data_IF_727853582919
#
_entry.id   IF_727853582919
#
_cell.length_a   1.000
_cell.length_b   1.000
_cell.length_c   1.000
_cell.angle_alpha   90.00
_cell.angle_beta   90.00
_cell.angle_gamma   90.00
#
_symmetry.space_group_name_H-M   'P 1'
#
loop_
_entity.id
_entity.type
_entity.pdbx_description
1 polymer ?
#
# COMPACT_ATOMS: atom_id res chain seq x y z
N UNK A 1 -2.75 7.46 -8.88
CA UNK A 1 -4.00 7.18 -8.32
C UNK A 1 -4.26 6.29 -7.69
N UNK A 2 -3.35 7.20 -6.40
CA UNK A 2 -3.22 6.44 -4.86
C UNK A 2 -3.67 7.15 -3.57
N UNK A 3 -4.38 8.68 -4.30
CA UNK A 3 -4.73 9.42 -3.53
C UNK A 3 -6.08 9.23 -2.91
N UNK A 4 -7.33 8.58 -3.52
CA UNK A 4 -8.27 8.39 -3.22
C UNK A 4 -8.83 7.72 -1.94
N UNK A 5 -7.68 6.50 -1.70
CA UNK A 5 -7.76 6.08 -0.20
C UNK A 5 -6.78 6.43 0.84
N UNK A 6 -6.23 7.59 0.66
CA UNK A 6 -5.77 8.21 1.62
C UNK A 6 -6.73 9.36 2.01
N UNK A 7 -7.06 9.87 0.98
CA UNK A 7 -8.57 10.74 0.90
C UNK A 7 -9.72 10.45 1.52
N UNK A 8 -10.40 8.91 1.01
CA UNK A 8 -11.09 8.11 2.04
C UNK A 8 -10.82 8.08 3.04
N UNK A 9 -9.39 7.75 3.79
CA UNK A 9 -9.41 7.57 5.51
C UNK A 9 -9.07 9.57 5.79
N UNK A 10 -8.50 10.24 5.16
CA UNK A 10 -9.21 11.38 5.57
C UNK A 10 -10.45 12.40 5.61
N UNK A 11 -11.16 11.79 4.76
CA UNK A 11 -12.56 11.72 4.64
C UNK A 11 -13.24 11.59 6.62
N UNK A 12 -13.05 10.02 6.80
CA UNK A 12 -13.78 9.29 7.59
C UNK A 12 -13.17 9.61 8.85
N UNK A 13 -12.18 10.23 8.95
CA UNK A 13 -11.09 10.61 10.07
C UNK A 13 -12.13 12.54 10.27
N UNK A 14 -12.25 12.99 9.45
CA UNK A 14 -12.85 14.32 9.71
C UNK A 14 -14.11 13.99 9.73
N UNK A 15 -15.21 12.92 9.41
CA UNK A 15 -16.32 13.27 10.24
C UNK A 15 -16.23 12.34 11.64
N UNK A 16 -15.56 11.16 11.80
CA UNK A 16 -15.58 10.77 13.25
C UNK A 16 -15.34 12.05 14.26
N UNK A 17 -13.70 12.79 14.01
CA UNK A 17 -13.90 13.81 14.70
C UNK A 17 -15.08 15.27 15.41
N UNK A 18 -15.50 15.58 13.82
CA UNK A 18 -17.02 16.24 13.80
C UNK A 18 -17.79 15.09 14.99
N UNK A 19 -18.38 14.22 15.19
CA UNK A 19 -19.15 13.20 14.80
C UNK A 19 -18.90 13.17 16.78
N UNK A 20 -17.70 12.72 17.06
CA UNK A 20 -17.25 13.11 18.87
C UNK A 20 -17.17 14.54 19.55
N UNK A 21 -17.14 15.64 18.67
CA UNK A 21 -17.28 16.58 19.15
C UNK A 21 -19.05 16.82 19.53
N UNK A 22 -19.56 16.59 18.86
CA UNK A 22 -21.12 16.40 18.36
C UNK A 22 -21.59 15.80 19.94
N UNK A 23 -21.13 14.45 20.16
CA UNK A 23 -21.44 13.79 21.05
C UNK A 23 -21.36 14.72 22.36
N UNK A 24 -19.82 15.12 22.79
CA UNK A 24 -19.56 15.64 23.91
C UNK A 24 -20.37 16.91 23.73
N UNK A 25 -20.84 17.98 23.25
CA UNK A 25 -21.55 18.67 22.97
C UNK A 25 -23.64 18.49 23.72
N UNK A 26 -23.85 16.69 23.53
CA UNK A 26 -24.57 16.67 23.57
C UNK A 26 -25.31 16.77 25.12
N UNK A 27 -26.21 17.26 25.80
CA UNK A 27 -26.49 17.49 27.26
C UNK A 27 -27.19 16.58 27.21
N UNK A 28 -28.11 15.55 26.39
CA UNK A 28 -29.23 15.38 26.74
C UNK A 28 -28.72 13.58 27.16
N UNK A 29 -27.48 13.44 27.04
CA UNK A 29 -26.47 12.04 26.99
C UNK A 29 -25.47 12.23 28.68
N UNK A 30 -26.21 11.25 29.12
CA UNK A 30 -25.24 10.38 30.24
C UNK A 30 -23.91 10.16 30.08
N UNK A 31 -23.18 10.40 30.95
CA UNK A 31 -21.40 10.09 30.80
C UNK A 31 -21.26 8.94 30.05
N UNK A 32 -21.96 7.66 30.20
CA UNK A 32 -22.19 6.64 30.11
C UNK A 32 -22.67 6.29 28.67
N UNK A 33 -23.69 6.88 28.23
CA UNK A 33 -24.12 7.20 26.67
C UNK A 33 -23.51 7.89 25.98
N UNK A 34 -22.56 8.94 26.26
CA UNK A 34 -21.35 9.71 25.74
C UNK A 34 -20.18 8.40 25.10
N UNK A 35 -20.18 7.33 26.33
CA UNK A 35 -19.08 6.36 25.78
C UNK A 35 -19.51 5.36 24.60
N UNK A 36 -20.32 5.12 24.59
CA UNK A 36 -21.55 4.16 24.09
C UNK A 36 -21.37 4.94 22.49
N UNK A 37 -21.92 5.95 22.69
CA UNK A 37 -22.18 6.77 20.82
C UNK A 37 -20.39 7.12 20.63
N UNK A 38 -20.13 7.23 21.36
CA UNK A 38 -18.34 7.03 20.57
C UNK A 38 -17.92 5.52 20.39
N UNK A 39 -18.06 5.16 21.48
CA UNK A 39 -17.06 3.60 20.79
C UNK A 39 -18.08 2.87 19.54
N UNK A 40 -19.78 3.59 19.36
CA UNK A 40 -20.41 3.03 17.92
C UNK A 40 -19.18 4.05 16.73
N UNK A 41 -19.45 5.42 16.93
CA UNK A 41 -18.21 6.25 16.26
C UNK A 41 -17.23 5.72 15.85
N UNK A 42 -16.39 5.26 16.81
CA UNK A 42 -15.17 5.09 16.89
C UNK A 42 -14.83 3.83 16.10
N UNK A 43 -15.74 2.95 16.04
CA UNK A 43 -15.78 1.23 15.61
C UNK A 43 -16.02 1.49 14.02
N UNK A 44 -17.35 2.44 13.44
CA UNK A 44 -17.16 2.35 12.33
C UNK A 44 -16.39 3.75 11.75
N UNK A 45 -15.84 4.81 11.88
CA UNK A 45 -14.66 5.48 11.34
C UNK A 45 -13.54 4.04 11.24
N UNK A 46 -13.02 3.12 12.30
CA UNK A 46 -11.67 2.52 12.39
C UNK A 46 -12.48 1.39 10.92
N UNK A 47 -13.77 1.24 11.12
CA UNK A 47 -13.58 -0.16 9.95
C UNK A 47 -13.88 0.52 8.79
N UNK A 48 -14.49 1.69 8.44
CA UNK A 48 -14.12 2.60 7.01
C UNK A 48 -12.74 2.55 6.77
N UNK A 49 -11.63 2.92 7.52
CA UNK A 49 -10.54 3.28 7.41
C UNK A 49 -9.41 2.58 7.19
N UNK A 50 -10.23 1.03 7.90
CA UNK A 50 -9.17 -0.10 7.81
C UNK A 50 -9.56 -0.79 6.45
N UNK A 51 -10.40 -0.59 6.05
CA UNK A 51 -11.43 -1.12 4.41
C UNK A 51 -10.44 -0.12 3.29
N UNK A 52 -10.44 1.26 3.53
CA UNK A 52 -9.47 1.88 2.59
C UNK A 52 -8.15 1.65 2.85
N UNK A 53 -7.59 1.44 3.86
CA UNK A 53 -5.95 0.91 4.00
C UNK A 53 -6.16 -0.28 3.30
N UNK A 54 -6.56 -1.37 3.54
CA UNK A 54 -6.49 -2.96 2.91
C UNK A 54 -6.88 -2.39 1.46
N UNK A 55 -7.72 -1.43 0.96
CA UNK A 55 -7.72 -1.15 -0.85
C UNK A 55 -6.69 -0.64 -1.51
N UNK A 56 -5.96 0.39 -0.80
CA UNK A 56 -4.09 0.90 -0.63
C UNK A 56 -3.69 0.05 -1.08
N UNK A 57 -3.06 -1.00 0.14
CA UNK A 57 -2.07 -1.96 -0.06
C UNK A 57 -2.49 -2.93 -1.53
N UNK A 58 -3.65 -3.30 -1.75
CA UNK A 58 -3.78 -4.21 -2.56
C UNK A 58 -3.76 -3.27 -4.12
N UNK A 59 -3.96 -1.92 -4.17
CA UNK A 59 -4.30 -1.49 -5.05
C UNK A 59 -2.40 -1.00 -5.42
N UNK A 60 -1.51 -0.81 -4.28
CA UNK A 60 -0.24 -0.62 -4.54
C UNK A 60 0.37 -1.64 -5.20
N UNK A 61 0.22 -3.06 -4.67
CA UNK A 61 0.85 -4.71 -4.67
C UNK A 61 0.77 -4.85 -6.56
N UNK A 62 -1.24 -4.44 -6.32
CA UNK A 62 -1.09 -4.78 -8.16
C UNK A 62 -0.41 -3.81 -9.03
N UNK A 63 -0.03 -2.43 -8.52
CA UNK A 63 0.34 -1.59 -9.52
C UNK A 63 2.12 -2.22 -9.49
N UNK A 64 2.66 -2.28 -8.47
CA UNK A 64 3.84 -2.53 -8.24
C UNK A 64 4.12 -4.02 -9.42
N UNK A 65 2.78 -5.15 -9.25
CA UNK A 65 3.18 -5.97 -10.19
C UNK A 65 3.34 -6.10 -11.56
N UNK A 66 2.21 -5.14 -11.88
CA UNK A 66 2.10 -4.91 -13.29
C UNK A 66 3.57 -3.89 -13.98
N UNK A 67 4.03 -3.24 -12.70
CA UNK A 67 5.15 -2.84 -13.25
C UNK A 67 6.39 -3.21 -13.31
N UNK A 68 6.23 -4.22 -12.56
CA UNK A 68 7.68 -5.22 -12.26
C UNK A 68 7.23 -5.95 -14.15
N UNK A 69 5.92 -6.81 -14.14
CA UNK A 69 5.88 -7.67 -15.47
C UNK A 69 5.84 -7.06 -16.60
N UNK A 70 5.60 -5.11 -16.65
CA UNK A 70 5.71 -4.75 -17.89
C UNK A 70 7.34 -3.83 -18.37
N UNK A 71 8.53 -3.70 -17.11
CA UNK A 71 9.51 -3.68 -17.18
C UNK A 71 10.75 -5.02 -17.08
N UNK A 72 10.21 -5.84 -16.63
CA UNK A 72 10.95 -7.12 -16.04
C UNK A 72 10.55 -8.35 -16.51
N UNK A 73 9.24 -8.55 -17.40
CA UNK A 73 8.28 -9.79 -17.77
C UNK A 73 8.66 -9.88 -19.25
N UNK A 74 8.71 -11.44 -19.79
CA UNK A 74 8.59 -11.54 -21.23
C UNK A 74 7.50 -10.74 -21.68
N UNK A 75 7.77 -9.82 -22.88
CA UNK A 75 6.47 -9.52 -23.56
C UNK A 75 6.26 -10.83 -24.56
N UNK A 76 4.83 -11.03 -24.62
CA UNK A 76 4.59 -12.29 -25.16
C UNK A 76 4.24 -13.44 -24.66
N UNK A 77 3.55 -13.49 -23.44
CA UNK A 77 3.46 -14.63 -22.58
C UNK A 77 2.47 -15.64 -22.95
N UNK A 78 2.14 -15.32 -24.17
CA UNK A 78 1.55 -16.54 -25.01
C UNK A 78 2.02 -17.21 -25.87
N UNK A 79 3.83 -16.99 -26.23
CA UNK A 79 4.76 -17.85 -26.73
C UNK A 79 5.73 -18.39 -25.65
N UNK A 80 5.08 -19.97 -25.53
CA UNK A 80 6.30 -21.08 -24.88
C UNK A 80 7.94 -20.14 -25.36
N UNK A 81 8.01 -20.47 -26.61
CA UNK A 81 9.78 -20.24 -26.77
C UNK A 81 10.11 -18.67 -26.38
N UNK A 82 9.52 -17.94 -26.50
CA UNK A 82 10.19 -16.58 -25.41
C UNK A 82 9.88 -16.95 -24.52
N UNK A 83 9.29 -17.40 -23.02
CA UNK A 83 9.25 -17.98 -21.85
C UNK A 83 10.68 -18.45 -22.18
N UNK A 84 10.90 -19.66 -22.71
CA UNK A 84 12.01 -20.07 -22.43
C UNK A 84 13.29 -19.26 -22.74
N UNK A 85 13.28 -18.30 -24.33
CA UNK A 85 14.59 -17.62 -24.21
C UNK A 85 14.36 -16.57 -22.88
N UNK A 86 13.85 -16.12 -22.82
CA UNK A 86 13.87 -15.05 -21.35
C UNK A 86 14.49 -15.92 -20.28
N UNK A 87 14.00 -17.40 -19.81
CA UNK A 87 14.66 -18.28 -18.60
C UNK A 87 16.21 -17.85 -19.15
N UNK A 88 16.49 -18.25 -20.25
CA UNK A 88 17.95 -18.48 -20.42
C UNK A 88 19.06 -17.37 -20.06
N UNK A 89 18.07 -16.58 -20.31
CA UNK A 89 18.43 -15.10 -20.29
C UNK A 89 18.53 -14.04 -19.11
N UNK A 90 17.52 -14.84 -18.56
CA UNK A 90 17.72 -14.79 -16.55
C UNK A 90 19.22 -15.48 -16.03
N UNK A 91 19.25 -16.72 -16.52
CA UNK A 91 20.16 -18.11 -16.26
C UNK A 91 21.63 -17.62 -16.88
N UNK A 92 21.72 -16.72 -17.84
CA UNK A 92 22.92 -16.29 -18.03
C UNK A 92 23.43 -14.67 -17.58
N UNK A 93 22.46 -13.91 -17.57
CA UNK A 93 22.42 -12.67 -16.65
C UNK A 93 23.36 -12.78 -14.93
N UNK A 94 22.51 -13.96 -14.78
CA UNK A 94 22.52 -13.98 -13.06
C UNK A 94 23.74 -14.90 -12.60
N UNK A 95 24.73 -15.43 -13.33
CA UNK A 95 26.45 -15.84 -13.58
C UNK A 95 27.20 -14.51 -13.64
N UNK A 96 26.75 -13.57 -13.99
CA UNK A 96 27.42 -12.50 -13.89
C UNK A 96 28.23 -12.20 -12.83
N UNK A 97 29.44 -11.42 -12.25
CA UNK A 97 29.71 -11.19 -10.90
C UNK A 97 29.14 -9.71 -10.43
N UNK A 98 29.61 -9.75 -9.24
CA UNK A 98 28.18 -8.83 -8.77
C UNK A 98 29.01 -7.54 -8.18
N UNK A 99 28.93 -6.51 -8.01
CA UNK A 99 29.56 -5.09 -7.77
C UNK A 99 30.08 -4.91 -9.40
N UNK A 100 30.95 -3.93 -9.13
CA UNK A 100 31.70 -3.46 -10.36
C UNK A 100 31.78 -3.96 -11.72
N UNK A 101 32.36 -4.80 -11.25
CA UNK A 101 33.06 -5.94 -12.71
C UNK A 101 31.77 -6.77 -13.25
N UNK A 102 30.59 -6.97 -12.52
CA UNK A 102 29.35 -7.06 -13.16
C UNK A 102 28.84 -6.31 -13.93
N UNK A 103 28.25 -4.95 -13.65
CA UNK A 103 28.40 -3.70 -13.82
C UNK A 103 29.02 -3.59 -15.50
N UNK A 104 30.36 -3.98 -15.20
CA UNK A 104 31.18 -3.32 -16.80
C UNK A 104 30.60 -4.76 -17.75
N UNK A 105 30.65 -5.95 -17.28
CA UNK A 105 30.44 -7.24 -18.50
C UNK A 105 28.82 -7.05 -18.52
N UNK A 106 27.73 -6.81 -17.46
CA UNK A 106 26.36 -6.28 -18.07
C UNK A 106 26.53 -5.23 -18.79
N UNK A 107 26.58 -3.91 -19.08
CA UNK A 107 27.15 -3.34 -19.61
C UNK A 107 27.10 -3.23 -21.05
N UNK A 108 28.47 -4.06 -21.35
CA UNK A 108 28.64 -5.10 -22.42
C UNK A 108 28.24 -5.88 -23.48
N UNK A 109 27.24 -6.99 -22.36
CA UNK A 109 26.46 -7.79 -22.77
C UNK A 109 25.13 -6.78 -23.18
N UNK A 110 24.60 -5.94 -22.50
CA UNK A 110 23.19 -4.97 -22.91
C UNK A 110 23.88 -4.25 -24.47
N UNK A 111 25.09 -3.77 -25.00
CA UNK A 111 25.32 -3.20 -26.36
C UNK A 111 25.26 -4.31 -26.85
N UNK A 112 25.98 -5.50 -26.86
CA UNK A 112 25.43 -6.27 -27.70
C UNK A 112 24.18 -6.88 -27.96
N UNK A 113 22.85 -6.98 -26.92
CA UNK A 113 21.80 -7.11 -27.03
C UNK A 113 20.55 -6.01 -27.86
N UNK A 114 21.91 -5.00 -27.74
CA UNK A 114 20.99 -3.89 -28.61
C UNK A 114 20.98 -4.06 -29.91
N UNK A 115 22.12 -4.65 -30.47
CA UNK A 115 22.91 -4.56 -31.63
C UNK A 115 22.08 -6.24 -32.25
N UNK A 116 21.86 -6.90 -31.42
CA UNK A 116 20.91 -7.96 -32.12
C UNK A 116 19.79 -8.03 -32.05
N UNK A 117 19.07 -6.82 -31.50
CA UNK A 117 17.68 -7.12 -30.99
C UNK A 117 17.05 -8.10 -30.05
N UNK A 118 18.25 -8.01 -29.00
CA UNK A 118 17.72 -9.51 -28.24
C UNK A 118 17.21 -8.54 -26.90
N UNK A 119 15.74 -8.43 -27.40
CA UNK A 119 15.05 -7.57 -25.75
C UNK A 119 14.64 -8.21 -24.62
N UNK A 120 14.50 -9.98 -24.79
CA UNK A 120 14.79 -10.91 -23.48
C UNK A 120 16.09 -10.41 -22.95
N UNK A 121 17.35 -10.57 -22.59
CA UNK A 121 18.56 -10.40 -23.03
C UNK A 121 18.55 -8.96 -22.75
N UNK A 122 17.97 -7.91 -22.98
CA UNK A 122 17.79 -6.63 -22.37
C UNK A 122 17.35 -6.30 -21.09
N UNK A 123 15.36 -7.03 -20.90
CA UNK A 123 15.15 -7.02 -20.03
C UNK A 123 16.00 -7.90 -18.82
N UNK A 124 16.44 -8.59 -18.73
CA UNK A 124 17.13 -9.82 -17.77
C UNK A 124 17.86 -8.69 -17.34
N UNK A 125 18.92 -8.44 -18.16
CA UNK A 125 19.62 -7.37 -18.05
C UNK A 125 19.26 -6.14 -16.98
N UNK A 126 18.40 -5.69 -17.42
CA UNK A 126 17.49 -4.39 -16.69
C UNK A 126 17.24 -4.57 -15.23
N UNK A 127 16.55 -5.84 -15.34
CA UNK A 127 16.53 -6.81 -13.91
C UNK A 127 17.46 -6.58 -12.97
N UNK A 128 18.15 -7.68 -13.29
CA UNK A 128 19.80 -7.49 -12.33
C UNK A 128 20.33 -6.36 -12.18
N UNK A 129 20.67 -5.24 -13.48
CA UNK A 129 20.62 -4.06 -13.15
C UNK A 129 20.31 -3.32 -11.86
N UNK A 130 19.22 -3.33 -12.23
CA UNK A 130 18.24 -2.56 -11.27
C UNK A 130 18.03 -2.89 -9.58
N UNK A 131 18.25 -4.39 -9.57
CA UNK A 131 18.35 -5.14 -8.33
C UNK A 131 19.73 -4.58 -7.42
N UNK A 132 20.89 -4.83 -8.26
CA UNK A 132 22.16 -4.39 -8.37
C UNK A 132 22.79 -3.14 -7.97
N UNK A 133 21.78 -2.08 -8.54
CA UNK A 133 22.19 -0.70 -8.74
C UNK A 133 23.42 -0.14 -9.89
N UNK A 134 23.23 -1.31 -10.86
CA UNK A 134 24.13 -0.60 -12.28
C UNK A 134 23.29 0.00 -12.56
N UNK A 135 23.59 1.40 -12.75
CA UNK A 135 22.97 2.49 -13.50
C UNK A 135 23.15 2.22 -15.01
N UNK A 136 24.21 1.91 -15.64
CA UNK A 136 25.21 1.91 -17.04
C UNK A 136 23.85 1.53 -17.71
N UNK A 137 23.45 -0.20 -17.24
CA UNK A 137 22.48 -1.01 -18.16
C UNK A 137 21.47 -0.38 -17.99
N UNK A 138 20.80 0.17 -16.75
CA UNK A 138 19.30 1.38 -16.20
C UNK A 138 19.48 2.17 -17.20
N UNK A 139 20.50 3.29 -17.44
CA UNK A 139 20.58 4.66 -18.59
C UNK A 139 20.29 3.88 -19.44
N UNK A 140 21.64 2.98 -20.26
CA UNK A 140 21.19 2.16 -21.65
C UNK A 140 19.71 1.92 -22.08
N UNK A 141 18.87 0.85 -21.00
CA UNK A 141 17.49 0.58 -20.94
C UNK A 141 16.89 1.90 -21.48
N UNK A 142 16.91 2.91 -20.68
CA UNK A 142 16.51 3.90 -20.01
C UNK A 142 15.77 5.28 -21.92
N UNK A 143 17.40 5.34 -22.31
CA UNK A 143 17.69 5.67 -23.36
C UNK A 143 17.01 5.24 -24.81
N UNK A 144 17.16 3.82 -24.89
CA UNK A 144 16.61 3.30 -25.90
C UNK A 144 14.44 3.10 -25.37
N UNK A 145 14.15 3.57 -24.61
CA UNK A 145 12.76 3.16 -24.34
C UNK A 145 11.90 4.33 -23.59
N UNK A 146 11.22 5.62 -24.64
CA UNK A 146 10.30 6.59 -23.91
C UNK A 146 9.21 5.98 -22.71
N UNK A 147 9.28 6.63 -21.32
CA UNK A 147 8.71 6.22 -20.78
C UNK A 147 8.96 4.75 -19.69
N UNK A 148 10.29 4.16 -19.89
CA UNK A 148 11.08 3.16 -18.74
C UNK A 148 11.57 4.34 -17.67
N UNK A 149 11.71 5.30 -17.82
CA UNK A 149 12.18 5.93 -16.35
C UNK A 149 10.99 6.08 -15.63
N UNK A 150 10.62 6.72 -15.83
CA UNK A 150 8.54 6.88 -15.41
C UNK A 150 8.27 5.73 -14.62
N UNK A 151 8.24 4.92 -15.26
CA UNK A 151 7.52 3.60 -14.58
C UNK A 151 8.78 3.07 -13.59
N UNK A 152 10.50 2.92 -13.92
CA UNK A 152 11.26 2.60 -13.23
C UNK A 152 11.07 3.37 -11.76
N UNK A 153 10.99 5.09 -12.15
CA UNK A 153 11.07 5.64 -10.79
C UNK A 153 10.15 5.69 -10.07
N UNK A 154 8.65 5.20 -10.41
CA UNK A 154 7.53 4.47 -10.13
C UNK A 154 7.45 3.66 -9.01
N UNK A 155 8.51 2.64 -9.91
CA UNK A 155 8.31 1.01 -9.04
C UNK A 155 9.60 1.43 -7.69
N UNK A 156 10.44 2.40 -7.88
CA UNK A 156 11.61 2.64 -6.79
C UNK A 156 10.23 3.42 -5.69
N UNK A 157 9.70 4.31 -6.23
CA UNK A 157 8.68 5.01 -4.82
C UNK A 157 7.80 4.32 -3.83
N UNK A 158 7.37 2.74 -5.11
CA UNK A 158 6.27 1.71 -4.24
C UNK A 158 6.92 1.06 -3.82
N UNK A 159 8.04 0.50 -3.71
CA UNK A 159 9.13 -0.11 -3.44
C UNK A 159 9.59 0.59 -1.91
N UNK A 160 9.98 1.75 -2.04
CA UNK A 160 10.69 2.92 -0.68
C UNK A 160 9.46 2.97 0.31
N UNK A 161 8.56 3.03 -0.39
CA UNK A 161 7.08 3.51 0.32
C UNK A 161 7.46 2.05 1.39
N UNK A 162 6.92 0.83 0.97
CA UNK A 162 6.43 -0.30 1.75
C UNK A 162 7.34 -0.60 2.38
N UNK A 163 8.74 -0.62 1.95
CA UNK A 163 9.93 -1.56 2.91
C UNK A 163 10.24 -0.38 3.57
N UNK A 164 10.93 0.65 3.26
CA UNK A 164 11.54 1.78 3.97
C UNK A 164 10.65 1.49 5.78
N UNK A 165 11.33 2.41 6.49
CA UNK A 165 10.52 2.87 7.86
C UNK A 165 9.96 3.74 7.84
N UNK A 166 10.53 5.02 7.40
CA UNK A 166 9.58 5.96 6.97
C UNK A 166 8.50 5.40 6.19
N UNK A 167 8.80 5.30 5.17
CA UNK A 167 7.05 4.70 4.57
C UNK A 167 6.28 4.08 5.16
N UNK A 168 6.37 2.94 5.80
CA UNK A 168 5.49 2.33 6.45
C UNK A 168 5.30 3.32 7.95
N UNK A 169 5.59 4.35 8.19
CA UNK A 169 5.31 5.01 9.54
C UNK A 169 4.23 6.04 8.73
N UNK A 170 4.38 6.50 7.64
CA UNK A 170 3.42 7.71 6.50
C UNK A 170 1.99 6.64 6.72
N UNK A 171 2.13 5.56 5.89
CA UNK A 171 1.29 5.16 5.42
C UNK A 171 0.38 4.34 7.31
N UNK A 172 1.21 4.11 8.01
CA UNK A 172 0.65 3.49 9.30
C UNK A 172 -0.34 5.03 9.66
N UNK A 173 0.24 6.07 9.92
CA UNK A 173 -0.37 7.59 10.23
C UNK A 173 -1.59 7.41 9.17
N UNK A 174 -1.44 7.73 8.09
CA UNK A 174 -2.57 8.02 7.14
C UNK A 174 -3.71 7.11 7.00
N UNK A 175 -3.67 5.57 7.81
CA UNK A 175 -4.82 5.11 7.70
C UNK A 175 -5.10 5.10 10.24
N UNK A 176 -4.67 5.98 10.90
CA UNK A 176 -4.60 5.87 12.02
C UNK A 176 -6.15 6.60 12.40
N UNK A 177 -6.75 6.23 13.44
CA UNK A 177 -7.88 6.68 14.04
C UNK A 177 -7.51 6.77 15.32
N UNK A 178 -7.25 8.00 15.97
CA UNK A 178 -7.30 8.72 16.99
C UNK A 178 -8.22 8.65 17.80
N UNK A 179 -7.85 7.08 18.71
CA UNK A 179 -9.11 6.73 20.07
C UNK A 179 -9.19 8.45 21.04
N UNK A 180 -10.53 8.67 21.10
CA UNK A 180 -10.89 9.98 22.35
C UNK A 180 -10.42 9.08 23.49
N UNK A 181 -9.91 10.40 23.98
CA UNK A 181 -9.80 9.81 25.58
C UNK A 181 -10.80 9.23 26.87
N UNK A 182 -12.12 9.55 26.44
CA UNK A 182 -13.36 8.97 26.88
C UNK A 182 -13.10 7.80 26.46
N UNK A 183 -12.66 7.28 25.60
CA UNK A 183 -12.81 5.88 25.75
C UNK A 183 -11.74 4.81 26.68
N UNK A 184 -10.71 5.80 27.02
CA UNK A 184 -9.71 5.63 27.96
C UNK A 184 -8.58 4.35 27.07
N UNK A 185 -8.27 3.36 27.88
CA UNK A 185 -6.93 2.40 27.57
C UNK A 185 -8.01 1.22 26.89
N UNK A 186 -8.79 0.97 26.77
CA UNK A 186 -10.25 -0.18 25.98
C UNK A 186 -9.01 -0.39 24.84
N UNK A 187 -9.19 -1.76 25.01
CA UNK A 187 -9.31 -2.61 23.74
C UNK A 187 -9.90 -2.40 22.65
N UNK A 188 -10.06 -2.82 21.61
CA UNK A 188 -11.04 -2.23 20.31
C UNK A 188 -11.64 -3.15 21.03
N UNK A 189 -11.44 -5.08 21.14
CA UNK A 189 -12.47 -5.82 22.01
C UNK A 189 -13.20 -4.82 22.75
N UNK A 190 -12.99 -4.62 23.90
CA UNK A 190 -13.92 -3.79 25.14
C UNK A 190 -14.49 -2.69 24.38
N UNK A 191 -14.00 -1.73 23.21
CA UNK A 191 -15.06 -0.86 22.63
C UNK A 191 -16.16 -1.66 22.17
N UNK A 192 -16.07 -2.73 21.43
CA UNK A 192 -17.26 -3.59 20.71
C UNK A 192 -18.01 -3.67 21.81
N UNK A 193 -17.69 -4.52 23.10
CA UNK A 193 -18.26 -4.84 23.92
C UNK A 193 -19.34 -3.55 24.44
N UNK A 194 -18.24 -2.37 24.59
CA UNK A 194 -19.37 -1.56 25.27
C UNK A 194 -20.77 -0.82 24.23
N UNK A 195 -19.56 -0.63 22.85
CA UNK A 195 -20.86 -0.40 22.03
C UNK A 195 -22.03 -2.13 21.78
N UNK A 196 -21.96 -2.80 22.24
CA UNK A 196 -23.26 -3.50 22.36
C UNK A 196 -24.02 -3.36 23.03
N UNK A 197 -23.44 -2.76 24.03
CA UNK A 197 -24.32 -3.13 25.80
C UNK A 197 -25.44 -2.68 25.54
N UNK A 198 -25.67 -1.01 25.20
CA UNK A 198 -26.25 -0.52 24.63
C UNK A 198 -27.75 -0.97 23.57
N UNK A 199 -27.07 -1.91 22.62
CA UNK A 199 -28.34 -2.55 21.53
C UNK A 199 -29.23 -3.75 22.32
N UNK A 200 -28.53 -3.89 23.78
CA UNK A 200 -28.73 -4.99 24.43
C UNK A 200 -29.93 -4.54 25.58
N UNK A 201 -29.74 -3.25 25.47
CA UNK A 201 -30.50 -2.70 26.97
C UNK A 201 -31.79 -2.16 26.21
N UNK A 202 -33.01 -2.19 25.83
CA UNK A 202 -34.26 -1.30 25.11
C UNK A 202 -34.59 -0.50 26.77
N UNK A 203 -34.66 0.92 26.38
CA UNK A 203 -34.83 1.60 27.21
C UNK A 203 -36.06 1.02 28.27
N UNK A 204 -35.85 1.31 29.61
CA UNK A 204 -36.67 0.89 30.39
C UNK A 204 -37.62 2.06 30.51
N UNK A 205 -38.97 2.16 29.87
CA UNK A 205 -40.09 2.65 29.69
C UNK A 205 -40.46 3.43 31.23
N UNK A 206 -40.98 5.03 31.02
CA UNK A 206 -41.15 5.32 32.56
C UNK A 206 -41.87 4.89 33.29
N UNK A 207 -41.17 4.37 34.69
CA UNK A 207 -42.18 4.20 35.83
C UNK A 207 -43.01 4.70 36.04
N UNK A 208 -44.41 4.64 35.95
CA UNK A 208 -45.23 5.34 36.16
C UNK A 208 -46.07 5.08 37.66
N UNK A 209 -45.61 5.66 38.66
CA UNK A 209 -45.64 5.75 40.28
C UNK A 209 -47.22 5.93 40.43
N UNK A 210 -47.65 4.85 40.41
CA UNK A 210 -49.45 5.09 40.89
C UNK A 210 -49.71 5.19 42.53
N UNK A 211 -49.79 6.51 42.84
CA UNK A 211 -50.21 7.05 43.88
C UNK A 211 -51.52 6.70 44.40
#
# INVERSE_FOLDING_TARGET
>A
MDATHIETARYWRGKFDETVEGIRRDRALSDEGRRVRMAQAYLEAADKIDAARTKHEAAVADRRRKLEASLFGSQGSADPSSAISYRDALDRVDALPRGEQGERQSSKLFDRAVMTGDEQLQRALLFRGWREGWDDVVNGYIAQRPGAQDSLRELGGLIEAADSREGRLGITAAFRVPKPTELGSRSRSQIEALAEDDARSPKSGPRYVAI
#
